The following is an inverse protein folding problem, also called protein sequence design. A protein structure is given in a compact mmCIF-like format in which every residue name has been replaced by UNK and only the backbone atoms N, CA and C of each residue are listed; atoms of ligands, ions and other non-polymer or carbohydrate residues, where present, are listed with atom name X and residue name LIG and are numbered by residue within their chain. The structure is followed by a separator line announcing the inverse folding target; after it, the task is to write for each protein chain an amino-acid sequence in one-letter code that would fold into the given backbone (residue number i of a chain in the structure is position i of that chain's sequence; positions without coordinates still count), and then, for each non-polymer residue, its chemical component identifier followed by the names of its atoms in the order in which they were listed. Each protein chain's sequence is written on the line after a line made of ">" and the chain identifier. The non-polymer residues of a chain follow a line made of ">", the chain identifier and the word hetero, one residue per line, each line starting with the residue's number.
data_IF_951085899786
#
_entry.id   IF_951085899786
#
_cell.length_a   1.000
_cell.length_b   1.000
_cell.length_c   1.000
_cell.angle_alpha   90.00
_cell.angle_beta   90.00
_cell.angle_gamma   90.00
#
_symmetry.space_group_name_H-M   'P 1'
#
loop_
_entity.id
_entity.type
_entity.pdbx_description
1 polymer ?
#
# COMPACT_ATOMS: atom_id res chain seq x y z
N UNK A 1 -8.35 7.39 24.83
CA UNK A 1 -10.30 8.08 24.22
C UNK A 1 -10.34 6.46 23.54
N UNK A 2 -11.86 5.96 24.65
CA UNK A 2 -12.20 4.82 23.65
C UNK A 2 -13.98 5.16 23.14
N UNK A 3 -14.04 4.86 21.89
CA UNK A 3 -15.44 5.68 21.23
C UNK A 3 -16.08 4.31 20.29
N UNK A 4 -16.80 4.73 20.22
CA UNK A 4 -17.74 3.61 18.70
C UNK A 4 -18.34 4.44 17.86
N UNK A 5 -17.86 3.75 16.35
CA UNK A 5 -18.44 3.83 15.91
C UNK A 5 -19.64 3.24 14.91
N UNK A 6 -20.86 4.16 15.34
CA UNK A 6 -21.72 3.41 14.93
C UNK A 6 -22.49 3.00 13.22
N UNK A 7 -23.32 2.20 13.33
CA UNK A 7 -23.73 2.37 11.73
C UNK A 7 -23.31 2.57 10.66
N UNK A 8 -21.86 2.12 10.62
CA UNK A 8 -21.11 2.23 9.45
C UNK A 8 -21.17 1.65 8.41
N UNK A 9 -21.64 2.00 7.11
CA UNK A 9 -21.04 1.68 6.08
C UNK A 9 -20.26 1.48 4.81
N UNK A 10 -19.60 0.12 5.68
CA UNK A 10 -18.23 -0.14 5.26
C UNK A 10 -18.11 -0.72 4.48
N UNK A 11 -17.62 -0.44 2.97
CA UNK A 11 -17.18 -0.69 1.96
C UNK A 11 -16.10 -1.38 1.56
N UNK A 12 -15.85 -2.81 1.78
CA UNK A 12 -14.21 -3.40 1.36
C UNK A 12 -14.12 -4.63 0.70
N UNK A 13 -13.42 -4.59 -0.39
CA UNK A 13 -12.91 -5.48 -1.49
C UNK A 13 -14.51 -5.58 -2.46
N UNK A 14 -15.21 -4.51 -2.90
CA UNK A 14 -16.67 -4.55 -3.23
C UNK A 14 -18.00 -4.82 -2.29
N UNK A 15 -17.31 -5.46 -0.64
CA UNK A 15 -19.19 -6.06 -0.43
C UNK A 15 -18.95 -4.72 0.87
N UNK A 16 -20.19 -4.49 0.45
CA UNK A 16 -21.00 -3.22 1.55
C UNK A 16 -21.32 -3.68 2.37
N UNK A 17 -21.38 -3.78 3.53
CA UNK A 17 -21.48 -4.13 5.33
C UNK A 17 -22.18 -3.09 5.93
N UNK A 18 -23.39 -3.21 6.81
CA UNK A 18 -23.37 -2.09 7.62
C UNK A 18 -22.74 -2.75 9.46
N UNK A 19 -21.85 -1.88 9.95
CA UNK A 19 -21.31 -2.54 11.03
C UNK A 19 -21.26 -1.64 12.12
N UNK A 20 -20.72 -1.40 13.14
CA UNK A 20 -20.33 -0.82 14.17
C UNK A 20 -19.03 -1.21 14.33
N UNK A 21 -18.04 -0.23 15.19
CA UNK A 21 -16.39 -0.70 15.74
C UNK A 21 -16.43 0.30 16.46
N UNK A 22 -15.63 -0.30 17.87
CA UNK A 22 -15.15 -0.34 19.05
C UNK A 22 -13.71 0.08 18.83
N UNK A 23 -13.45 1.41 19.01
CA UNK A 23 -12.25 1.86 18.98
C UNK A 23 -11.55 2.41 20.14
N UNK A 24 -10.27 1.41 20.65
CA UNK A 24 -9.62 2.25 21.90
C UNK A 24 -8.36 2.73 21.11
N UNK A 25 -7.90 4.44 21.69
CA UNK A 25 -6.62 4.68 20.90
C UNK A 25 -6.75 4.50 19.47
N UNK A 26 -5.97 4.21 18.58
CA UNK A 26 -5.85 4.14 17.23
C UNK A 26 -6.46 2.90 16.85
N UNK A 27 -6.84 1.84 17.71
CA UNK A 27 -6.99 0.49 16.85
C UNK A 27 -8.05 0.38 17.74
N UNK A 28 -9.04 -0.70 16.81
CA UNK A 28 -10.89 -1.49 16.31
C UNK A 28 -10.29 -2.43 17.20
N UNK A 29 -10.76 -2.93 18.20
CA UNK A 29 -11.07 -3.61 19.56
C UNK A 29 -11.99 -4.23 19.34
N UNK A 30 -12.96 -3.95 18.54
CA UNK A 30 -14.20 -5.19 18.15
C UNK A 30 -15.36 -4.29 16.76
N UNK A 31 -15.20 -5.81 15.97
CA UNK A 31 -16.29 -4.77 14.89
C UNK A 31 -17.83 -5.72 15.54
N UNK A 32 -18.74 -5.03 15.24
CA UNK A 32 -20.35 -5.85 15.30
C UNK A 32 -21.16 -5.42 15.15
N UNK A 33 -21.94 -6.00 14.45
CA UNK A 33 -23.13 -5.04 13.91
C UNK A 33 -23.87 -3.80 15.09
N UNK A 34 -24.33 -4.01 16.13
CA UNK A 34 -24.62 -2.99 17.66
C UNK A 34 -23.83 -3.22 18.57
N UNK A 35 -23.81 -2.12 19.76
CA UNK A 35 -22.71 -2.47 20.70
C UNK A 35 -23.77 -1.79 21.61
N UNK A 36 -24.99 -2.14 21.85
CA UNK A 36 -26.35 -2.29 22.59
C UNK A 36 -25.96 -1.91 24.62
N UNK A 37 -24.49 -2.62 24.75
CA UNK A 37 -24.58 -2.55 26.16
C UNK A 37 -23.25 -1.98 26.33
N UNK A 38 -22.71 -0.98 26.08
CA UNK A 38 -21.73 -0.04 26.12
C UNK A 38 -21.96 1.19 25.81
N UNK A 39 -21.64 2.53 26.90
CA UNK A 39 -21.91 3.19 27.40
C UNK A 39 -21.01 4.16 26.59
N UNK A 40 -19.79 4.01 25.82
CA UNK A 40 -19.24 4.60 25.40
C UNK A 40 -19.67 6.22 24.41
N UNK A 41 -18.76 7.36 24.20
CA UNK A 41 -18.91 8.23 23.23
C UNK A 41 -19.47 7.08 21.81
N UNK A 42 -20.50 8.00 21.15
CA UNK A 42 -20.91 6.98 20.24
C UNK A 42 -20.87 8.45 18.94
N UNK A 43 -20.19 7.87 18.21
CA UNK A 43 -20.25 8.24 16.61
C UNK A 43 -21.23 7.84 15.17
N UNK A 44 -22.28 8.59 15.00
CA UNK A 44 -23.04 7.47 13.86
C UNK A 44 -22.56 8.09 12.42
N UNK A 45 -22.09 6.87 11.70
CA UNK A 45 -22.14 7.35 10.13
C UNK A 45 -22.75 6.35 9.03
N UNK A 46 -23.76 6.34 9.57
CA UNK A 46 -25.10 5.69 9.00
C UNK A 46 -25.47 6.82 7.50
N UNK A 47 -25.13 8.05 7.33
CA UNK A 47 -25.32 8.91 6.34
C UNK A 47 -23.77 8.70 5.79
N UNK A 48 -23.03 8.03 5.83
CA UNK A 48 -21.63 7.52 5.10
C UNK A 48 -21.13 6.52 4.23
N UNK A 49 -20.32 6.51 3.79
CA UNK A 49 -19.99 5.48 3.01
C UNK A 49 -18.73 5.56 3.59
N UNK A 50 -18.42 4.36 4.23
CA UNK A 50 -16.63 4.02 4.69
C UNK A 50 -15.49 3.23 4.00
N UNK A 51 -14.78 3.35 3.67
CA UNK A 51 -13.75 2.74 3.30
C UNK A 51 -12.30 2.93 3.92
N UNK A 52 -11.56 1.47 4.12
CA UNK A 52 -10.22 1.68 4.56
C UNK A 52 -9.45 2.75 3.46
N UNK A 53 -8.79 3.11 4.61
CA UNK A 53 -7.82 3.96 3.95
C UNK A 53 -6.81 3.45 2.55
N UNK A 54 -6.30 4.25 1.75
CA UNK A 54 -5.71 3.78 0.59
C UNK A 54 -4.03 4.14 1.18
N UNK A 55 -3.70 2.96 -0.08
CA UNK A 55 -1.92 2.59 -0.13
C UNK A 55 -1.90 3.29 -1.61
N UNK A 56 -0.54 4.11 -1.80
CA UNK A 56 -0.85 4.73 -3.14
C UNK A 56 0.82 4.22 -3.39
N UNK A 57 1.08 3.66 -4.95
CA UNK A 57 2.27 3.49 -5.21
C UNK A 57 3.37 4.95 -5.68
N UNK A 58 4.26 5.36 -5.37
CA UNK A 58 4.69 6.20 -5.72
C UNK A 58 6.52 5.77 -5.79
N UNK A 59 7.15 5.68 -6.81
CA UNK A 59 8.60 5.63 -6.72
C UNK A 59 9.71 7.34 -6.71
N UNK A 60 9.07 8.23 -6.71
CA UNK A 60 10.34 9.30 -7.27
C UNK A 60 9.12 10.62 -6.39
N UNK A 61 9.43 10.20 -4.71
CA UNK A 61 8.65 10.71 -3.70
C UNK A 61 10.07 12.18 -3.57
N UNK A 62 9.35 13.12 -3.43
CA UNK A 62 10.05 14.82 -3.39
C UNK A 62 11.07 14.97 -2.42
N UNK A 63 11.75 13.48 -2.05
CA UNK A 63 12.47 13.59 -0.55
C UNK A 63 13.60 14.73 -0.67
N UNK A 64 13.88 15.15 -1.42
CA UNK A 64 15.13 16.30 -1.78
C UNK A 64 14.76 17.57 -1.40
N UNK A 65 13.27 17.85 -1.43
CA UNK A 65 13.21 18.92 -2.26
C UNK A 65 12.76 19.70 -0.40
N UNK A 66 12.63 21.37 -1.05
CA UNK A 66 12.40 22.38 0.19
C UNK A 66 11.32 21.95 0.99
N UNK A 67 10.83 21.99 2.16
CA UNK A 67 9.76 21.34 2.97
C UNK A 67 8.41 21.80 2.37
N UNK A 68 8.17 23.41 2.00
CA UNK A 68 6.72 23.66 1.15
C UNK A 68 6.18 23.01 0.10
N UNK A 69 7.36 22.80 -1.22
CA UNK A 69 7.37 21.90 -2.04
C UNK A 69 6.72 20.36 -1.62
N UNK A 70 7.45 19.96 -0.58
CA UNK A 70 6.81 18.14 -0.23
C UNK A 70 5.85 18.34 0.63
N UNK A 71 5.67 19.34 1.24
CA UNK A 71 4.34 19.56 2.11
C UNK A 71 3.33 19.63 0.53
N UNK A 72 3.53 20.59 -0.21
CA UNK A 72 2.36 20.64 -1.22
C UNK A 72 1.94 19.60 -1.76
N UNK A 73 3.16 18.40 -2.15
CA UNK A 73 2.88 17.16 -2.65
C UNK A 73 2.78 16.12 -2.17
N UNK A 74 2.71 16.03 -0.64
CA UNK A 74 2.01 15.32 0.32
C UNK A 74 0.68 15.63 0.30
N UNK A 75 0.29 16.51 0.00
CA UNK A 75 -1.20 17.56 0.19
C UNK A 75 -2.31 16.71 -0.77
N UNK A 76 -1.66 17.26 -2.03
CA UNK A 76 -1.93 17.08 -3.57
C UNK A 76 -2.29 15.73 -4.03
N UNK A 77 -0.93 14.69 -3.67
CA UNK A 77 -0.73 13.66 -4.23
C UNK A 77 -1.21 12.47 -3.06
N UNK A 78 -1.63 12.50 -2.37
CA UNK A 78 -1.82 11.68 -1.03
C UNK A 78 -2.97 12.41 -0.59
N UNK A 79 -2.88 13.12 0.70
CA UNK A 79 -3.54 13.64 1.92
C UNK A 79 -5.44 13.48 1.07
N UNK A 80 -5.00 14.26 0.06
CA UNK A 80 -6.52 15.18 -0.72
C UNK A 80 -7.11 13.91 -1.56
N UNK A 81 -6.86 12.70 -1.33
CA UNK A 81 -6.81 11.61 -2.37
C UNK A 81 -7.15 10.29 -1.36
N UNK A 82 -7.14 10.37 -0.21
CA UNK A 82 -7.32 9.26 0.93
C UNK A 82 -6.18 8.45 1.32
N UNK A 83 -5.30 8.70 0.73
CA UNK A 83 -4.20 7.85 0.67
C UNK A 83 -3.53 8.22 1.88
N UNK A 84 -2.81 7.15 3.10
CA UNK A 84 -2.51 7.54 4.28
C UNK A 84 -0.97 6.90 4.59
N UNK A 85 -0.82 6.16 3.29
CA UNK A 85 -0.20 4.68 3.26
C UNK A 85 0.64 4.89 1.59
N UNK A 86 2.08 5.22 1.72
CA UNK A 86 2.85 5.29 0.25
C UNK A 86 3.95 4.40 0.38
N UNK A 87 3.83 3.13 -0.93
CA UNK A 87 4.74 2.68 -1.58
C UNK A 87 5.64 3.11 -2.42
N UNK A 88 6.76 3.68 -1.47
CA UNK A 88 8.37 4.05 -2.61
C UNK A 88 9.31 3.39 -3.29
N UNK A 89 9.72 3.56 -3.57
CA UNK A 89 11.54 2.69 -3.88
C UNK A 89 12.47 3.51 -3.46
N UNK A 90 13.57 2.56 -3.23
CA UNK A 90 15.08 2.80 -3.04
C UNK A 90 15.68 1.78 -4.59
N UNK A 91 16.26 2.83 -5.49
CA UNK A 91 17.26 2.76 -6.47
C UNK A 91 18.49 2.21 -6.52
N UNK A 92 18.73 0.97 -6.66
CA UNK A 92 20.19 0.43 -6.34
C UNK A 92 20.82 0.01 -7.75
N UNK A 93 22.20 0.61 -8.02
CA UNK A 93 22.90 -0.12 -9.50
C UNK A 93 24.11 -0.96 -8.91
N UNK A 94 24.07 -1.09 -7.44
CA UNK A 94 25.08 -1.89 -6.91
C UNK A 94 24.58 -2.89 -5.96
N UNK A 95 25.12 -3.73 -5.24
CA UNK A 95 24.59 -4.34 -4.26
C UNK A 95 25.01 -4.17 -2.91
N UNK A 96 25.95 -2.75 -3.13
CA UNK A 96 26.87 -2.56 -1.96
C UNK A 96 25.74 -1.60 -1.38
N UNK A 97 25.12 -0.68 -2.41
CA UNK A 97 24.43 0.53 -1.82
C UNK A 97 22.90 0.41 -1.13
N UNK A 98 22.67 -0.94 -1.14
CA UNK A 98 21.56 -1.40 -0.54
C UNK A 98 21.07 -0.94 1.11
N UNK A 99 21.89 -1.29 1.78
CA UNK A 99 22.26 -0.75 3.46
C UNK A 99 21.92 0.77 3.43
N UNK A 100 23.10 1.08 2.55
CA UNK A 100 23.16 2.54 2.52
C UNK A 100 22.23 3.58 2.24
N UNK A 101 21.43 2.95 1.18
CA UNK A 101 19.99 4.04 0.54
C UNK A 101 19.22 4.08 1.21
N UNK A 102 18.50 2.41 1.62
CA UNK A 102 17.54 2.50 2.51
C UNK A 102 17.73 3.10 3.68
N UNK A 103 18.53 2.78 4.24
CA UNK A 103 18.87 4.17 5.70
C UNK A 103 18.66 5.80 5.50
N UNK A 104 19.54 5.78 4.16
CA UNK A 104 19.00 7.46 3.48
C UNK A 104 17.71 7.88 3.69
N UNK A 105 17.05 6.86 2.90
CA UNK A 105 15.45 6.85 2.48
C UNK A 105 14.26 6.84 3.86
N UNK A 106 15.17 6.04 5.16
CA UNK A 106 14.28 6.21 5.85
C UNK A 106 14.52 7.62 6.36
N UNK A 107 15.67 7.98 6.70
CA UNK A 107 16.27 9.38 7.72
C UNK A 107 15.30 10.63 6.39
N UNK A 108 15.23 10.78 5.33
CA UNK A 108 14.54 11.45 4.53
C UNK A 108 12.88 11.36 4.70
N UNK A 109 12.46 10.26 4.85
CA UNK A 109 10.53 10.11 5.18
C UNK A 109 10.88 10.15 6.81
N UNK A 110 11.66 10.85 7.79
CA UNK A 110 11.46 10.57 9.03
C UNK A 110 10.54 11.79 9.70
N UNK A 111 10.34 13.17 8.34
CA UNK A 111 9.65 14.10 8.76
C UNK A 111 8.13 13.87 7.91
N UNK A 112 7.83 12.40 7.35
CA UNK A 112 6.72 11.92 6.68
C UNK A 112 5.73 11.98 7.34
N UNK A 113 4.48 12.96 6.55
CA UNK A 113 2.82 13.13 7.23
C UNK A 113 2.12 12.25 7.26
N UNK A 114 2.27 10.81 6.37
CA UNK A 114 1.60 9.73 6.10
C UNK A 114 2.91 8.84 5.86
N UNK A 115 2.19 7.22 6.63
CA UNK A 115 2.90 6.32 6.67
C UNK A 115 3.62 5.62 5.31
N UNK A 116 4.93 4.92 5.27
CA UNK A 116 5.45 4.43 3.82
C UNK A 116 5.89 3.23 4.13
N UNK A 117 6.08 2.42 3.32
CA UNK A 117 6.94 1.53 2.83
C UNK A 117 7.60 1.26 1.94
N UNK A 118 9.15 0.08 1.51
CA UNK A 118 10.42 0.37 1.13
C UNK A 118 9.76 -0.58 0.35
N UNK A 119 10.12 0.16 -1.39
CA UNK A 119 10.55 -1.16 -2.22
C UNK A 119 12.24 -0.93 -2.43
N UNK A 120 12.56 -1.91 -3.10
CA UNK A 120 14.07 -1.77 -3.82
C UNK A 120 13.49 -2.15 -5.41
N UNK A 121 14.30 -1.29 -6.39
CA UNK A 121 14.35 -1.29 -7.34
C UNK A 121 15.35 -1.63 -8.22
N UNK A 122 15.97 -2.63 -8.45
CA UNK A 122 17.22 -3.49 -9.57
C UNK A 122 17.07 -3.59 -10.58
N UNK A 123 17.79 -3.83 -11.47
CA UNK A 123 18.05 -4.30 -12.57
C UNK A 123 18.41 -5.97 -12.71
N UNK A 124 17.97 -6.82 -13.60
CA UNK A 124 17.79 -8.32 -13.37
C UNK A 124 18.89 -8.72 -13.32
N UNK A 125 20.17 -8.09 -13.87
CA UNK A 125 21.80 -8.99 -13.79
C UNK A 125 22.01 -8.68 -12.24
N UNK A 126 21.19 -7.96 -11.46
CA UNK A 126 21.82 -7.72 -9.58
C UNK A 126 21.10 -8.68 -8.93
N UNK A 127 19.75 -9.45 -9.54
CA UNK A 127 18.93 -10.54 -9.19
C UNK A 127 19.65 -11.88 -8.51
N UNK A 128 20.40 -11.81 -7.35
CA UNK A 128 21.27 -12.56 -6.84
C UNK A 128 20.50 -13.00 -5.77
N UNK A 129 20.66 -14.33 -5.31
CA UNK A 129 20.62 -14.77 -3.78
C UNK A 129 21.07 -14.05 -2.69
N UNK A 130 22.44 -13.53 -2.77
CA UNK A 130 22.51 -12.57 -1.77
C UNK A 130 21.94 -11.39 -1.55
N UNK A 131 21.47 -11.04 -2.94
CA UNK A 131 21.29 -9.77 -2.30
C UNK A 131 19.72 -9.83 -2.08
N UNK A 132 18.76 -10.75 -2.45
CA UNK A 132 17.45 -11.25 -1.72
C UNK A 132 17.50 -11.45 -0.32
N UNK A 133 18.64 -12.19 0.09
CA UNK A 133 19.06 -12.11 1.61
C UNK A 133 19.18 -11.18 2.17
N UNK A 134 20.44 -10.18 1.36
CA UNK A 134 20.03 -8.61 2.00
C UNK A 134 19.03 -7.93 2.64
N UNK A 135 17.74 -7.85 1.04
CA UNK A 135 16.87 -6.92 1.15
C UNK A 135 15.93 -7.78 2.01
N UNK A 136 15.87 -9.04 2.75
CA UNK A 136 15.19 -10.20 4.03
C UNK A 136 15.35 -9.37 5.00
N UNK A 137 17.24 -9.15 5.22
CA UNK A 137 17.48 -8.24 6.71
C UNK A 137 16.67 -7.31 6.90
N UNK A 138 17.23 -6.66 5.10
CA UNK A 138 16.44 -5.43 5.63
C UNK A 138 14.46 -4.89 5.61
N UNK A 139 14.38 -6.13 5.61
CA UNK A 139 12.56 -6.42 5.15
C UNK A 139 12.17 -5.73 4.57
N UNK A 140 12.40 -5.92 3.56
CA UNK A 140 12.06 -4.97 2.28
C UNK A 140 11.09 -5.72 1.48
N UNK A 141 9.63 -5.19 1.45
CA UNK A 141 8.27 -6.23 1.22
C UNK A 141 7.80 -6.48 -0.41
N UNK A 142 9.13 -5.64 -1.29
CA UNK A 142 8.96 -5.66 -2.77
C UNK A 142 9.86 -5.02 -3.49
N UNK A 143 10.15 -5.98 -4.44
CA UNK A 143 10.90 -5.89 -5.31
C UNK A 143 11.04 -5.61 -6.71
N UNK A 144 11.55 -4.60 -6.99
CA UNK A 144 10.95 -4.14 -8.67
C UNK A 144 12.08 -4.27 -9.47
N UNK A 145 11.91 -5.45 -10.54
CA UNK A 145 12.88 -5.54 -11.22
C UNK A 145 12.87 -4.87 -12.54
N UNK A 146 13.75 -4.39 -13.08
CA UNK A 146 14.05 -3.40 -14.18
C UNK A 146 14.33 -4.32 -15.25
N UNK A 147 13.31 -4.72 -16.50
CA UNK A 147 13.84 -5.98 -17.60
C UNK A 147 13.71 -5.14 -18.74
N UNK A 148 15.27 -4.92 -19.05
CA UNK A 148 15.31 -4.55 -20.69
C UNK A 148 15.66 -5.44 -21.73
N UNK A 149 15.73 -6.54 -21.54
CA UNK A 149 15.51 -7.81 -22.44
C UNK A 149 15.08 -9.02 -21.73
N UNK A 150 14.12 -9.32 -22.74
CA UNK A 150 13.86 -10.58 -21.87
C UNK A 150 14.39 -12.32 -22.23
N UNK A 151 15.24 -12.03 -23.26
CA UNK A 151 16.77 -13.09 -22.83
C UNK A 151 17.30 -13.44 -21.88
N UNK A 152 17.56 -12.44 -21.53
CA UNK A 152 18.20 -12.42 -19.87
C UNK A 152 17.52 -13.15 -18.69
N UNK A 153 16.01 -13.39 -18.58
CA UNK A 153 15.44 -14.05 -17.83
C UNK A 153 15.60 -15.36 -17.97
N UNK A 154 16.20 -15.78 -19.44
CA UNK A 154 16.57 -17.35 -19.32
C UNK A 154 18.02 -18.01 -18.33
N UNK A 155 18.97 -16.74 -18.33
CA UNK A 155 20.43 -16.91 -18.00
C UNK A 155 20.08 -16.75 -15.86
N UNK A 156 18.87 -16.47 -15.67
CA UNK A 156 18.87 -16.24 -13.74
C UNK A 156 18.50 -17.66 -13.67
N UNK A 157 19.49 -17.67 -12.00
CA UNK A 157 18.95 -18.82 -11.43
C UNK A 157 18.00 -19.13 -10.60
N UNK A 158 16.72 -18.85 -11.10
CA UNK A 158 15.20 -18.77 -10.25
C UNK A 158 15.52 -19.52 -9.26
N UNK A 159 15.30 -21.14 -9.54
CA UNK A 159 15.47 -21.82 -7.87
C UNK A 159 16.40 -21.44 -7.16
N UNK A 160 17.18 -20.67 -7.26
CA UNK A 160 18.07 -20.16 -6.02
C UNK A 160 17.54 -19.03 -5.66
N UNK A 161 16.91 -18.24 -6.59
CA UNK A 161 16.34 -17.11 -6.39
C UNK A 161 15.07 -17.47 -5.38
N UNK A 162 14.46 -18.52 -5.25
CA UNK A 162 13.26 -18.68 -5.01
C UNK A 162 13.52 -19.41 -3.24
N UNK A 163 14.63 -19.81 -3.02
CA UNK A 163 15.44 -20.78 -2.29
C UNK A 163 15.36 -19.50 -1.05
N UNK A 164 15.99 -18.74 -1.67
CA UNK A 164 16.59 -17.12 -0.87
C UNK A 164 15.58 -16.33 -0.68
N UNK A 165 14.13 -16.18 -1.49
CA UNK A 165 13.17 -15.44 -0.33
C UNK A 165 12.42 -16.31 0.37
N UNK A 166 12.70 -17.44 0.76
CA UNK A 166 12.09 -18.28 1.33
C UNK A 166 12.93 -17.64 2.96
N UNK A 167 12.15 -17.57 4.17
CA UNK A 167 10.39 -17.57 4.15
C UNK A 167 9.81 -16.24 4.04
N UNK A 168 10.93 -15.04 3.92
CA UNK A 168 10.46 -13.88 3.97
C UNK A 168 10.18 -13.45 1.98
N UNK A 169 8.67 -13.78 1.61
CA UNK A 169 8.30 -14.07 0.11
C UNK A 169 8.32 -12.83 -0.26
N UNK A 170 9.11 -12.02 -0.32
CA UNK A 170 8.68 -10.86 -1.42
C UNK A 170 8.50 -10.30 -2.29
N UNK A 171 6.88 -10.40 -2.87
CA UNK A 171 6.68 -10.35 -4.70
C UNK A 171 7.84 -9.91 -5.72
N UNK A 172 8.20 -10.55 -6.72
CA UNK A 172 9.04 -9.82 -7.72
C UNK A 172 7.85 -8.93 -8.89
N UNK A 173 8.27 -7.86 -9.28
CA UNK A 173 7.13 -6.65 -9.80
C UNK A 173 7.92 -6.20 -11.00
N UNK A 174 7.76 -6.37 -11.89
CA UNK A 174 8.35 -5.98 -13.16
C UNK A 174 8.47 -4.52 -13.57
N UNK A 175 9.36 -4.32 -13.80
CA UNK A 175 9.85 -2.61 -14.76
C UNK A 175 10.23 -2.80 -15.99
N UNK A 176 9.26 -1.98 -17.06
CA UNK A 176 9.47 -2.69 -18.61
C UNK A 176 9.57 -1.47 -19.50
N UNK A 177 11.37 -1.54 -19.68
CA UNK A 177 11.75 -0.15 -20.26
C UNK A 177 11.39 0.03 -21.47
N UNK A 178 10.71 -1.03 -22.42
CA UNK A 178 10.37 -0.86 -23.64
C UNK A 178 9.30 -0.05 -23.70
N UNK A 179 9.39 1.09 -24.61
CA UNK A 179 8.12 1.94 -25.17
C UNK A 179 6.99 1.27 -26.20
N UNK A 180 7.42 0.19 -26.79
CA UNK A 180 6.18 -0.33 -27.67
C UNK A 180 5.39 -1.32 -26.79
N UNK A 181 4.19 -0.95 -26.70
CA UNK A 181 3.09 -1.38 -25.72
C UNK A 181 3.14 -3.30 -26.64
N UNK A 182 3.04 -3.71 -27.96
CA UNK A 182 3.31 -4.73 -28.41
C UNK A 182 4.16 -5.63 -27.55
N UNK A 183 5.48 -5.03 -27.72
CA UNK A 183 6.75 -5.95 -26.43
C UNK A 183 6.56 -5.85 -25.36
N UNK A 184 6.04 -4.60 -24.57
CA UNK A 184 5.72 -5.33 -22.92
C UNK A 184 4.35 -6.11 -22.89
N UNK A 185 3.18 -5.96 -23.66
CA UNK A 185 2.09 -7.12 -23.68
C UNK A 185 2.67 -8.68 -23.69
N UNK A 186 3.75 -8.71 -24.32
CA UNK A 186 4.50 -9.88 -24.66
C UNK A 186 5.41 -10.04 -23.78
N UNK A 187 6.00 -9.22 -23.21
CA UNK A 187 6.47 -9.10 -22.33
C UNK A 187 6.07 -9.93 -20.44
N UNK A 188 4.95 -9.22 -20.63
CA UNK A 188 3.83 -9.53 -19.56
C UNK A 188 3.49 -10.69 -19.34
N UNK A 189 3.20 -11.19 -20.53
CA UNK A 189 2.80 -13.09 -20.66
C UNK A 189 3.96 -13.84 -20.05
N UNK A 190 5.41 -13.46 -20.76
CA UNK A 190 6.46 -14.62 -21.08
C UNK A 190 6.97 -14.28 -19.26
N UNK A 191 6.79 -13.47 -18.17
CA UNK A 191 7.07 -12.68 -17.02
C UNK A 191 6.26 -13.77 -16.10
N UNK A 192 4.76 -13.68 -16.11
CA UNK A 192 3.83 -14.04 -15.66
C UNK A 192 3.89 -15.73 -15.94
N UNK A 193 4.41 -16.39 -16.91
CA UNK A 193 4.30 -17.84 -17.28
C UNK A 193 5.43 -17.97 -16.55
N UNK A 194 6.82 -17.76 -16.62
CA UNK A 194 8.07 -17.88 -15.32
C UNK A 194 7.88 -18.06 -14.40
N UNK A 195 7.04 -16.70 -13.69
CA UNK A 195 7.08 -16.66 -12.52
C UNK A 195 6.27 -17.98 -11.84
N UNK A 196 5.11 -18.12 -12.42
CA UNK A 196 4.13 -19.12 -12.05
C UNK A 196 4.94 -20.73 -12.63
N UNK A 197 5.65 -20.80 -13.28
CA UNK A 197 6.50 -22.14 -13.47
C UNK A 197 7.51 -22.55 -12.61
N UNK A 198 8.26 -21.26 -11.95
CA UNK A 198 9.14 -21.39 -10.89
C UNK A 198 8.49 -21.15 -9.86
N UNK A 199 7.23 -20.91 -9.65
CA UNK A 199 6.21 -20.81 -8.17
C UNK A 199 6.89 -19.81 -7.35
N UNK A 200 7.46 -18.58 -8.05
CA UNK A 200 8.04 -17.56 -7.02
C UNK A 200 6.53 -16.77 -6.84
N UNK A 201 6.53 -15.47 -5.81
CA UNK A 201 5.81 -14.56 -5.56
C UNK A 201 5.89 -13.64 -6.56
N UNK A 202 5.01 -13.34 -7.20
CA UNK A 202 5.31 -11.78 -8.02
C UNK A 202 3.73 -11.44 -8.74
N UNK A 203 3.90 -10.18 -8.82
CA UNK A 203 3.10 -9.33 -9.71
C UNK A 203 3.18 -9.22 -11.10
N UNK A 204 1.81 -9.52 -11.60
CA UNK A 204 2.04 -9.69 -13.16
C UNK A 204 2.27 -8.11 -14.27
N UNK A 205 1.91 -7.33 -13.15
CA UNK A 205 1.84 -5.65 -14.17
C UNK A 205 2.89 -4.81 -13.26
N UNK A 206 3.43 -3.89 -14.03
CA UNK A 206 4.00 -2.86 -13.13
C UNK A 206 3.08 -1.74 -12.69
N UNK A 207 2.92 -1.69 -11.23
CA UNK A 207 1.96 -0.75 -10.43
C UNK A 207 1.76 0.81 -10.99
N UNK A 208 0.52 1.20 -11.10
CA UNK A 208 0.44 2.65 -11.26
C UNK A 208 0.95 4.15 -10.30
N UNK A 209 1.75 4.19 -11.07
CA UNK A 209 1.43 5.63 -9.82
C UNK A 209 0.14 6.42 -9.41
N UNK A 210 0.34 7.16 -7.92
CA UNK A 210 -0.81 7.61 -7.39
C UNK A 210 -2.16 7.21 -7.80
N UNK A 211 -2.17 5.94 -7.48
CA UNK A 211 -3.55 4.70 -7.39
C UNK A 211 -3.47 4.23 -6.69
N UNK A 212 -4.56 3.51 -5.75
CA UNK A 212 -4.95 3.05 -4.74
C UNK A 212 -4.10 1.46 -5.38
N UNK A 213 -3.48 0.60 -4.68
CA UNK A 213 -3.14 -0.37 -4.55
C UNK A 213 -4.11 -1.58 -4.70
N UNK A 214 -4.45 -2.53 -5.60
CA UNK A 214 -5.02 -3.40 -5.38
C UNK A 214 -4.56 -4.76 -3.94
N UNK A 215 -6.14 -5.43 -3.99
CA UNK A 215 -5.86 -6.36 -2.92
C UNK A 215 -4.87 -7.30 -2.50
N UNK A 216 -4.80 -7.86 -4.09
CA UNK A 216 -3.50 -8.39 -4.51
C UNK A 216 -2.66 -8.24 -4.60
N UNK A 217 -2.11 -6.89 -4.41
CA UNK A 217 -0.74 -6.08 -4.15
C UNK A 217 -0.41 -5.82 -3.30
N UNK A 218 -1.31 -5.58 -2.10
CA UNK A 218 -1.21 -5.27 -0.59
C UNK A 218 -1.39 -6.68 -0.04
N UNK A 219 -2.10 -8.21 -0.57
CA UNK A 219 -1.49 -9.17 0.52
C UNK A 219 -0.59 -9.77 -0.11
N UNK A 220 0.07 -9.80 -1.58
CA UNK A 220 0.95 -10.19 -2.02
C UNK A 220 2.98 -9.19 -1.35
N UNK A 221 2.55 -8.44 -0.91
CA UNK A 221 3.47 -7.06 -0.32
C UNK A 221 3.45 -7.54 1.22
N UNK A 222 2.60 -8.26 1.77
CA UNK A 222 2.21 -7.91 3.17
C UNK A 222 1.97 -6.62 4.10
N UNK A 223 2.07 -5.35 2.99
CA UNK A 223 0.97 -4.45 3.60
C UNK A 223 -0.05 -4.67 3.91
N UNK A 224 -1.26 -5.35 3.74
CA UNK A 224 -2.18 -6.10 4.01
C UNK A 224 -2.04 -7.07 5.07
N UNK A 225 -2.66 -7.25 5.96
CA UNK A 225 -3.82 -6.30 6.29
C UNK A 225 -3.26 -5.19 7.50
N UNK A 226 -1.91 -4.73 7.88
CA UNK A 226 -1.36 -3.64 8.38
C UNK A 226 -2.11 -2.69 8.40
N UNK A 227 -1.75 -2.15 6.91
CA UNK A 227 -2.92 -1.00 6.27
C UNK A 227 -3.52 -1.64 5.35
N UNK A 228 -4.30 -0.61 5.16
CA UNK A 228 -5.99 -0.59 4.23
C UNK A 228 -6.85 -1.92 4.83
N UNK A 229 -7.11 -1.98 5.85
CA UNK A 229 -7.97 -2.44 6.53
C UNK A 229 -8.40 -1.95 7.76
N UNK A 230 -9.65 -2.50 8.14
CA UNK A 230 -10.64 -2.21 9.23
C UNK A 230 -10.98 -3.28 9.85
N UNK A 231 -10.53 -4.31 10.42
CA UNK A 231 -10.32 -5.66 11.33
C UNK A 231 -10.22 -5.42 12.67
N UNK A 232 -10.89 -6.03 12.94
CA UNK A 232 -10.22 -6.25 14.60
C UNK A 232 -8.81 -6.55 14.95
N UNK A 233 -8.39 -5.49 15.85
CA UNK A 233 -6.78 -5.29 16.12
C UNK A 233 -6.10 -4.60 15.21
N UNK A 234 -6.70 -4.05 14.07
CA UNK A 234 -6.96 -2.96 13.11
C UNK A 234 -6.30 -1.54 13.44
N UNK A 235 -5.46 -0.93 12.61
CA UNK A 235 -5.82 0.84 13.05
C UNK A 235 -6.76 1.17 12.53
N UNK A 236 -6.71 2.31 13.32
CA UNK A 236 -8.20 3.27 12.55
C UNK A 236 -7.87 4.14 11.82
N UNK A 237 -7.48 3.22 10.78
CA UNK A 237 -7.60 4.41 9.26
C UNK A 237 -8.54 4.04 8.18
N UNK A 238 -9.14 4.90 7.65
CA UNK A 238 -10.24 5.52 6.82
C UNK A 238 -10.59 6.66 6.08
N UNK A 239 -11.82 6.51 4.86
CA UNK A 239 -11.98 7.68 4.58
C UNK A 239 -13.38 7.15 4.61
N UNK A 240 -14.47 8.80 4.57
CA UNK A 240 -15.99 8.80 4.39
C UNK A 240 -15.78 9.21 3.44
N UNK A 241 -17.22 9.20 2.35
CA UNK A 241 -17.50 9.61 1.60
C UNK A 241 -19.27 9.77 1.76
N UNK A 242 -19.26 10.92 1.37
CA UNK A 242 -21.02 11.39 1.17
C UNK A 242 -22.02 9.74 0.66
N UNK A 243 -22.76 9.30 1.38
CA UNK A 243 -23.83 8.41 1.18
C UNK A 243 -24.58 8.88 -0.16
N UNK A 244 -24.50 8.18 -1.17
CA UNK A 244 -25.82 8.73 -2.10
C UNK A 244 -26.35 7.08 -2.38
N UNK A 245 -27.78 7.22 -2.80
CA UNK A 245 -27.91 5.64 -3.26
C UNK A 245 -27.93 4.79 -4.10
N UNK A 246 -26.93 5.05 -4.67
CA UNK A 246 -26.11 4.91 -5.67
C UNK A 246 -25.17 3.81 -5.64
N UNK A 247 -24.50 3.30 -4.59
CA UNK A 247 -23.87 2.62 -4.05
C UNK A 247 -23.97 0.93 -3.76
N UNK A 248 -24.62 0.54 -4.75
CA UNK A 248 -25.39 -0.95 -4.71
C UNK A 248 -24.15 -1.95 -5.28
N UNK A 249 -23.23 -1.18 -6.19
CA UNK A 249 -22.20 -2.31 -7.07
C UNK A 249 -20.86 -1.16 -7.31
N UNK A 250 -20.11 -0.62 -6.85
CA UNK A 250 -18.94 0.05 -6.55
C UNK A 250 -17.99 -0.33 -6.07
N UNK A 251 -16.92 -0.68 -6.73
CA UNK A 251 -15.96 -0.86 -6.49
C UNK A 251 -14.78 0.27 -6.22
N UNK A 252 -14.31 -0.20 -5.24
CA UNK A 252 -13.17 0.73 -4.30
C UNK A 252 -12.48 1.46 -4.96
N UNK A 253 -12.16 1.14 -6.51
CA UNK A 253 -11.43 1.89 -7.42
C UNK A 253 -12.18 2.49 -8.14
N UNK A 254 -13.39 2.01 -8.60
CA UNK A 254 -14.64 3.01 -8.78
C UNK A 254 -14.86 4.58 -8.12
N UNK A 255 -14.69 4.47 -7.22
CA UNK A 255 -14.90 5.47 -5.88
C UNK A 255 -13.62 6.31 -5.82
N UNK A 256 -12.19 6.03 -6.16
CA UNK A 256 -10.85 6.51 -6.23
C UNK A 256 -11.42 7.43 -7.87
N UNK A 257 -11.99 6.56 -9.11
CA UNK A 257 -11.59 7.36 -9.61
C UNK A 257 -13.22 8.59 -10.60
N UNK A 258 -14.07 8.36 -9.81
CA UNK A 258 -15.29 8.68 -10.40
C UNK A 258 -16.10 9.52 -9.33
N UNK A 259 -15.53 9.26 -7.78
CA UNK A 259 -16.57 10.02 -6.84
C UNK A 259 -14.95 10.59 -5.82
N UNK A 260 -14.42 10.50 -6.14
CA UNK A 260 -12.89 12.12 -5.00
C UNK A 260 -13.58 12.82 -4.95
N UNK A 261 -14.15 13.72 -5.44
CA UNK A 261 -14.76 14.55 -5.44
C UNK A 261 -15.90 15.17 -3.99
N UNK A 262 -16.23 13.66 -3.67
CA UNK A 262 -17.01 13.20 -2.80
C UNK A 262 -16.75 12.33 -1.31
N UNK A 263 -14.99 12.05 -2.01
CA UNK A 263 -14.50 12.21 -0.31
C UNK A 263 -14.48 13.23 0.85
N UNK A 264 -15.08 12.97 1.80
CA UNK A 264 -14.90 14.40 2.66
C UNK A 264 -13.77 14.41 4.26
N UNK A 265 -13.97 12.91 4.46
CA UNK A 265 -12.79 12.97 5.42
C UNK A 265 -12.16 11.64 5.38
N UNK A 266 -11.18 12.33 5.71
CA UNK A 266 -9.95 11.02 5.41
C UNK A 266 -9.51 11.13 6.99
N UNK A 267 -9.19 10.24 7.76
CA UNK A 267 -8.97 9.66 9.38
C UNK A 267 -7.46 8.63 9.35
N UNK A 268 -6.49 9.08 9.75
CA UNK A 268 -5.33 8.62 9.71
C UNK A 268 -4.85 8.06 11.46
N UNK A 269 -4.44 7.00 11.99
CA UNK A 269 -4.55 6.59 13.17
C UNK A 269 -5.45 7.10 14.32
N UNK A 270 -6.71 7.49 13.69
CA UNK A 270 -7.69 7.96 15.00
C UNK A 270 -7.95 9.16 14.84
N UNK A 271 -6.87 9.87 13.72
CA UNK A 271 -7.27 11.40 13.62
C UNK A 271 -7.33 11.89 12.51
N UNK A 272 -8.18 13.18 12.41
CA UNK A 272 -8.81 13.42 11.44
C UNK A 272 -7.60 13.94 10.24
N UNK A 273 -7.33 14.13 9.32
CA UNK A 273 -6.23 14.45 8.50
C UNK A 273 -6.43 15.46 7.37
N UNK A 274 -7.70 15.24 7.08
CA UNK A 274 -8.65 16.21 6.04
C UNK A 274 -9.72 15.75 6.38
N UNK A 275 -10.42 17.48 6.44
CA UNK A 275 -12.07 17.72 6.36
C UNK A 275 -12.68 18.33 5.15
N UNK A 276 -12.93 18.02 4.20
CA UNK A 276 -13.40 18.53 2.96
C UNK A 276 -12.20 19.59 2.60
N UNK A 277 -11.86 20.75 2.18
CA UNK A 277 -10.49 21.01 1.39
C UNK A 277 -9.99 21.14 2.17
N UNK A 278 -10.39 21.44 3.71
CA UNK A 278 -8.95 21.42 4.84
C UNK A 278 -8.33 20.24 4.93
N UNK A 279 -6.68 20.70 5.11
CA UNK A 279 -5.88 19.31 5.70
C UNK A 279 -5.05 19.49 6.75
N UNK A 280 -5.68 19.04 7.64
CA UNK A 280 -4.49 18.92 8.40
C UNK A 280 -2.63 18.37 8.37
N UNK A 281 -2.27 18.98 8.29
CA UNK A 281 -0.84 18.34 7.92
C UNK A 281 0.21 18.42 8.90
N UNK A 282 0.35 16.95 9.73
CA UNK A 282 1.48 16.64 10.76
C UNK A 282 2.82 16.20 10.23
N UNK A 283 3.80 16.95 10.13
CA UNK A 283 4.82 16.46 9.61
C UNK A 283 5.35 15.37 10.85
N UNK A 284 6.34 14.27 10.17
CA UNK A 284 6.72 13.13 10.82
C UNK A 284 5.78 12.29 11.68
N UNK A 285 4.75 12.51 11.26
CA UNK A 285 3.57 11.55 11.94
C UNK A 285 3.17 10.28 11.28
N UNK A 286 3.76 9.91 10.08
CA UNK A 286 3.91 9.31 9.48
C UNK A 286 4.99 7.98 10.11
N UNK A 287 4.93 6.47 10.06
CA UNK A 287 6.35 5.74 9.95
C UNK A 287 6.07 4.59 9.24
N UNK A 288 7.42 3.70 9.18
CA UNK A 288 7.45 3.07 8.27
C UNK A 288 6.79 1.46 8.43
N UNK A 289 6.07 1.23 7.53
CA UNK A 289 5.20 -0.03 8.04
C UNK A 289 6.03 -1.04 7.88
N UNK A 290 6.33 -1.90 8.82
CA UNK A 290 7.39 -2.96 8.77
C UNK A 290 6.40 -3.90 8.62
N UNK A 291 6.57 -4.79 7.52
CA UNK A 291 6.47 -5.77 7.23
C UNK A 291 6.78 -7.22 7.89
N UNK A 292 6.44 -7.96 8.25
CA UNK A 292 7.00 -9.26 8.95
C UNK A 292 7.19 -10.65 8.17
N UNK A 293 6.09 -10.54 7.42
CA UNK A 293 6.02 -11.65 6.63
C UNK A 293 5.07 -11.78 4.65
N UNK A 294 5.57 -11.23 4.25
CA UNK A 294 4.70 -10.61 2.97
C UNK A 294 4.21 -12.34 2.31
N UNK A 295 3.32 -12.14 1.58
CA UNK A 295 2.69 -13.15 1.13
C UNK A 295 1.88 -14.23 1.42
N UNK A 296 1.89 -13.80 2.73
CA UNK A 296 1.44 -14.70 4.20
C UNK A 296 -0.42 -14.86 3.66
N UNK A 297 -1.10 -13.57 3.21
CA UNK A 297 -2.09 -13.92 3.44
C UNK A 297 -2.78 -13.97 1.62
N UNK A 298 -2.19 -14.42 0.95
CA UNK A 298 -2.89 -15.18 0.11
C UNK A 298 -3.14 -16.44 0.32
N UNK A 299 -4.75 -16.47 -0.18
CA UNK A 299 -5.84 -17.21 0.03
C UNK A 299 -5.65 -17.85 -1.79
N UNK A 300 -5.15 -19.34 -1.74
CA UNK A 300 -4.58 -19.89 -2.79
C UNK A 300 -6.19 -20.05 -4.10
#
# INVERSE_FOLDING_TARGET
>A
MTYIISNANLLTNGNLQKTSLLVKKSQVVSVKKTFNKFQFMQMDLGSYLMTPSYVFFDPNLPANQPFPAMKEYFINHFILKGCTTVLTLVSISYEYELKKKVKRMKAMLAGSPIDYSLGVKLPLNLLTANLIRQCKKERIPALFIEITNMDELSTIPWGWIREAMFPYNSPLIPVFQSDCTRERNQAKIIWSQLMKQEKISFIDHELTEHEPLSLSVLKKTGIYPIKSSLHHGGEVSYNLYLNSRKFTMIEELDLFHYHNHRLLVTVHKGNVIRAGSNVFYRPGFGEEVTVKTPSYYISG
#
